data_IF_501664979507
#
_entry.id   IF_501664979507
#
_cell.length_a   1.000
_cell.length_b   1.000
_cell.length_c   1.000
_cell.angle_alpha   90.00
_cell.angle_beta   90.00
_cell.angle_gamma   90.00
#
_symmetry.space_group_name_H-M   'P 1'
#
loop_
_entity.id
_entity.type
_entity.pdbx_description
1 polymer ?
#
# COMPACT_ATOMS: atom_id res chain seq x y z
N UNK A 1 23.22 0.27 5.32
CA UNK A 1 22.09 -0.52 5.78
C UNK A 1 20.89 0.21 6.04
N UNK A 2 20.07 0.29 4.91
CA UNK A 2 18.66 0.94 5.21
C UNK A 2 17.98 -0.14 6.07
N UNK A 3 17.41 0.26 7.25
CA UNK A 3 16.75 -0.25 7.77
C UNK A 3 15.47 -0.35 7.00
N UNK A 4 14.67 -1.31 6.27
CA UNK A 4 13.47 -1.99 5.59
C UNK A 4 12.19 -2.01 7.04
N UNK A 5 11.82 -0.78 6.94
CA UNK A 5 10.37 -0.80 7.87
C UNK A 5 9.22 -1.70 6.92
N UNK A 6 8.79 -2.48 7.42
CA UNK A 6 7.72 -3.20 6.76
C UNK A 6 6.54 -2.05 6.28
N UNK A 7 5.87 -2.23 5.18
CA UNK A 7 4.64 -1.19 4.82
C UNK A 7 3.53 -2.05 5.06
N UNK A 8 3.27 -2.82 6.00
CA UNK A 8 1.49 -2.51 6.73
C UNK A 8 1.85 -2.82 7.98
N UNK A 9 0.59 -2.12 8.45
CA UNK A 9 0.34 -2.20 9.90
C UNK A 9 -1.31 -2.73 10.26
N UNK A 10 -1.50 -3.29 11.13
CA UNK A 10 -2.39 -3.78 11.90
C UNK A 10 -3.20 -3.37 12.78
N UNK A 11 -4.23 -2.94 13.45
CA UNK A 11 -4.86 -2.33 14.32
C UNK A 11 -6.07 -2.55 14.66
N UNK A 12 -6.72 -2.43 16.07
CA UNK A 12 -7.38 -2.66 16.43
C UNK A 12 -8.20 -2.80 17.89
N UNK A 13 -9.36 -3.11 18.67
CA UNK A 13 -9.77 -2.72 19.66
C UNK A 13 -9.61 -4.21 20.87
N UNK A 14 -9.51 -5.24 20.58
CA UNK A 14 -9.90 -6.28 21.37
C UNK A 14 -8.53 -7.13 20.95
N UNK A 15 -7.90 -7.47 22.09
CA UNK A 15 -6.63 -8.20 21.70
C UNK A 15 -7.10 -9.81 22.13
N UNK A 16 -8.16 -10.23 22.94
CA UNK A 16 -8.12 -11.74 22.41
C UNK A 16 -8.49 -12.33 20.71
N UNK A 17 -9.28 -11.29 20.31
CA UNK A 17 -9.96 -11.55 19.44
C UNK A 17 -8.51 -11.06 17.86
N UNK A 18 -7.70 -10.31 17.73
CA UNK A 18 -6.44 -10.13 17.46
C UNK A 18 -5.77 -11.17 17.40
N UNK A 19 -5.25 -11.73 18.45
CA UNK A 19 -3.82 -12.43 18.62
C UNK A 19 -4.21 -13.82 18.00
N UNK A 20 -5.29 -14.25 17.76
CA UNK A 20 -5.80 -15.35 17.49
C UNK A 20 -5.99 -15.41 15.59
N UNK A 21 -6.17 -13.75 15.19
CA UNK A 21 -6.58 -13.65 13.92
C UNK A 21 -5.08 -13.35 13.50
N UNK A 22 -4.68 -12.05 14.28
CA UNK A 22 -2.89 -11.69 13.98
C UNK A 22 -1.95 -12.81 13.93
N UNK A 23 -2.51 -13.94 14.54
CA UNK A 23 -1.45 -15.36 14.76
C UNK A 23 -1.59 -16.25 13.53
N UNK A 24 -2.99 -16.71 12.86
CA UNK A 24 -3.40 -17.09 11.62
C UNK A 24 -3.05 -16.20 10.19
N UNK A 25 -2.94 -14.48 10.40
CA UNK A 25 -2.91 -14.41 9.30
C UNK A 25 -1.03 -14.20 9.32
N UNK A 26 -0.60 -14.01 10.30
CA UNK A 26 1.09 -13.80 10.33
C UNK A 26 1.65 -15.39 9.56
N UNK A 27 0.89 -16.38 10.06
CA UNK A 27 1.14 -17.79 9.47
C UNK A 27 0.53 -17.89 8.28
N UNK A 28 -0.25 -17.50 7.44
CA UNK A 28 -0.67 -17.69 5.91
C UNK A 28 0.35 -16.72 5.71
N UNK A 29 0.99 -15.49 5.75
CA UNK A 29 1.45 -14.67 5.08
C UNK A 29 3.32 -14.90 4.96
N UNK A 30 3.65 -15.65 6.26
CA UNK A 30 4.87 -15.41 6.17
C UNK A 30 5.72 -16.54 5.26
N UNK A 31 4.18 -17.77 4.85
CA UNK A 31 4.68 -18.11 3.74
C UNK A 31 4.55 -17.42 2.38
N UNK A 32 4.25 -16.63 2.31
CA UNK A 32 4.25 -15.38 1.49
C UNK A 32 4.85 -14.28 1.19
N UNK A 33 5.93 -14.13 1.88
CA UNK A 33 6.40 -13.08 1.55
C UNK A 33 6.32 -11.71 2.48
N UNK A 34 5.04 -11.64 3.26
CA UNK A 34 4.58 -10.26 3.48
C UNK A 34 5.43 -10.04 4.82
N UNK A 35 5.89 -9.38 5.37
CA UNK A 35 6.19 -8.74 6.73
C UNK A 35 5.22 -7.95 7.01
N UNK A 36 4.99 -8.44 8.34
CA UNK A 36 4.15 -7.34 9.43
C UNK A 36 5.31 -6.94 10.52
N UNK A 37 5.04 -5.52 10.93
CA UNK A 37 5.33 -5.31 12.09
C UNK A 37 3.98 -4.73 13.03
N UNK A 38 3.97 -5.40 14.25
CA UNK A 38 3.51 -4.38 15.28
C UNK A 38 1.58 -4.21 15.36
N UNK A 39 1.29 -5.01 15.39
CA UNK A 39 -0.63 -4.87 16.07
C UNK A 39 -0.29 -3.47 17.28
N UNK A 40 -0.90 -2.54 17.09
CA UNK A 40 -1.14 -1.45 18.60
C UNK A 40 -2.16 -1.77 18.80
N UNK A 41 -2.52 -1.98 19.99
CA UNK A 41 -3.75 -2.68 20.33
C UNK A 41 -4.21 -1.16 20.87
N UNK A 42 -5.37 -1.33 21.39
CA UNK A 42 -6.38 0.11 22.25
C UNK A 42 -7.68 -0.72 22.60
N UNK A 43 -7.88 -0.26 24.02
CA UNK A 43 -9.07 -0.40 25.12
C UNK A 43 -9.69 1.42 24.82
N UNK A 44 -11.36 0.78 25.07
CA UNK A 44 -12.23 2.07 24.55
C UNK A 44 -11.76 3.20 25.71
N UNK A 45 -11.37 3.15 26.60
CA UNK A 45 -11.16 4.82 27.29
C UNK A 45 -10.21 5.50 26.91
N UNK A 46 -9.76 5.67 25.81
CA UNK A 46 -8.29 6.33 25.76
C UNK A 46 -7.82 6.87 24.26
N UNK A 47 -8.75 7.53 24.09
CA UNK A 47 -9.01 8.64 23.01
C UNK A 47 -7.31 9.42 22.64
N UNK A 48 -7.03 9.45 23.80
CA UNK A 48 -5.35 10.24 23.51
C UNK A 48 -4.76 9.40 22.37
N UNK A 49 -4.63 8.15 22.72
CA UNK A 49 -3.89 7.06 22.08
C UNK A 49 -4.40 7.29 21.06
N UNK A 50 -5.26 7.31 20.41
CA UNK A 50 -5.52 7.12 19.06
C UNK A 50 -4.67 7.87 18.23
N UNK A 51 -4.82 9.13 18.36
CA UNK A 51 -4.26 10.34 18.13
C UNK A 51 -2.42 10.06 18.05
N UNK A 52 -1.92 9.40 18.86
CA UNK A 52 -0.52 9.15 18.83
C UNK A 52 -0.28 7.78 18.14
N UNK A 53 -0.72 7.48 17.83
CA UNK A 53 -0.61 6.31 17.10
C UNK A 53 -0.68 6.37 15.78
N UNK A 54 -1.54 7.09 15.02
CA UNK A 54 -2.03 8.11 13.54
C UNK A 54 -0.62 8.66 13.26
N UNK A 55 0.10 9.44 14.57
CA UNK A 55 1.28 10.19 14.30
C UNK A 55 2.40 9.29 14.19
N UNK A 56 2.55 8.00 14.82
CA UNK A 56 3.39 7.04 14.50
C UNK A 56 3.42 6.53 13.35
N UNK A 57 2.25 6.47 12.53
CA UNK A 57 1.82 5.58 11.50
C UNK A 57 2.59 7.17 10.12
N UNK A 58 2.30 7.89 10.65
CA UNK A 58 2.54 9.01 9.89
C UNK A 58 4.38 9.33 9.67
N UNK A 59 4.86 8.77 11.20
CA UNK A 59 6.36 8.94 11.20
C UNK A 59 7.27 7.40 10.31
N UNK A 60 6.47 7.00 10.44
CA UNK A 60 7.04 5.57 10.34
C UNK A 60 6.41 5.05 8.51
N UNK A 61 6.29 6.08 7.65
CA UNK A 61 5.41 6.47 6.14
C UNK A 61 4.58 5.12 5.86
N UNK A 62 3.78 4.51 6.96
CA UNK A 62 2.93 3.13 7.10
C UNK A 62 1.63 3.89 6.04
N UNK A 63 1.25 2.86 5.06
CA UNK A 63 0.31 3.75 4.07
C UNK A 63 -0.57 2.35 4.19
N UNK A 64 -0.45 0.83 4.18
CA UNK A 64 -1.48 0.04 4.07
C UNK A 64 -2.13 -0.21 5.55
N UNK A 65 -3.44 0.06 6.12
CA UNK A 65 -3.82 -0.11 6.97
C UNK A 65 -4.82 -1.04 7.48
N UNK A 66 -4.78 -2.55 8.01
CA UNK A 66 -5.40 -3.52 8.13
C UNK A 66 -6.28 -3.21 9.39
N UNK A 67 -7.91 -2.79 9.99
CA UNK A 67 -8.05 -2.62 10.77
C UNK A 67 -9.42 -3.58 11.03
N UNK A 68 -9.12 -3.92 12.79
CA UNK A 68 -10.51 -4.67 13.20
C UNK A 68 -10.83 -3.68 14.19
N UNK A 69 -12.17 -3.34 14.14
CA UNK A 69 -12.76 -2.33 15.04
C UNK A 69 -13.89 -2.36 15.06
N UNK A 70 -14.45 -2.80 16.30
CA UNK A 70 -16.35 -2.20 16.24
C UNK A 70 -16.96 -0.88 15.82
N UNK A 71 -18.33 -0.96 15.08
CA UNK A 71 -18.74 0.28 14.85
C UNK A 71 -18.29 1.60 15.22
N UNK A 72 -18.36 1.74 16.77
CA UNK A 72 -18.49 2.81 17.47
C UNK A 72 -16.69 3.39 17.34
N UNK A 73 -15.59 2.17 17.43
CA UNK A 73 -14.36 2.44 17.36
C UNK A 73 -14.10 3.23 16.46
N UNK A 74 -14.63 2.72 14.80
CA UNK A 74 -14.29 2.53 13.86
C UNK A 74 -14.28 4.34 13.66
N UNK A 75 -15.85 4.72 14.16
CA UNK A 75 -16.31 6.11 13.90
C UNK A 75 -15.03 7.16 14.71
N UNK A 76 -14.79 7.07 16.14
CA UNK A 76 -13.99 8.07 16.00
C UNK A 76 -12.19 7.74 15.85
N UNK A 77 -11.96 6.65 15.15
CA UNK A 77 -10.58 6.39 14.64
C UNK A 77 -10.56 6.88 13.53
N UNK A 78 -11.64 7.04 12.40
CA UNK A 78 -11.48 7.92 11.11
C UNK A 78 -11.92 9.20 11.32
N UNK A 79 -12.52 9.95 12.42
CA UNK A 79 -12.56 11.12 12.70
C UNK A 79 -11.14 11.86 13.30
N UNK A 80 -10.33 10.86 13.47
CA UNK A 80 -8.73 10.94 14.16
C UNK A 80 -8.13 11.34 12.85
N UNK A 81 -8.22 10.00 12.20
CA UNK A 81 -7.76 9.90 10.86
C UNK A 81 -7.58 11.16 9.78
N UNK A 82 -9.24 11.61 9.60
CA UNK A 82 -9.35 12.54 8.72
C UNK A 82 -8.83 13.78 9.63
N UNK A 83 -8.37 14.25 10.99
CA UNK A 83 -8.08 15.50 11.43
C UNK A 83 -5.92 15.28 11.29
N UNK A 84 -5.22 13.62 11.00
CA UNK A 84 -4.32 13.49 11.03
C UNK A 84 -3.57 13.38 9.35
N UNK A 85 -5.01 13.64 8.58
CA UNK A 85 -4.52 13.45 7.26
C UNK A 85 -4.13 11.96 6.91
N UNK A 86 -4.77 11.01 7.08
CA UNK A 86 -4.24 9.57 6.95
C UNK A 86 -5.25 9.24 6.10
N UNK A 87 -5.23 9.52 4.91
CA UNK A 87 -6.50 9.41 3.64
C UNK A 87 -6.22 9.93 2.82
N UNK A 88 -7.24 9.24 1.47
CA UNK A 88 -6.86 9.78 0.29
C UNK A 88 -5.94 8.60 -0.35
N UNK A 89 -4.72 9.47 -1.96
CA UNK A 89 -4.44 8.59 -2.75
C UNK A 89 -3.14 7.82 -1.94
N UNK A 90 -2.57 8.21 -1.09
CA UNK A 90 -1.49 7.44 -0.72
C UNK A 90 -1.69 6.54 0.71
N UNK A 91 -2.75 6.27 0.92
CA UNK A 91 -3.41 5.74 2.30
C UNK A 91 -4.28 4.35 1.83
N UNK A 92 -4.14 3.18 2.30
CA UNK A 92 -5.73 2.45 2.10
C UNK A 92 -5.70 1.50 3.60
N UNK A 93 -6.68 1.88 3.35
CA UNK A 93 -7.83 1.33 5.04
C UNK A 93 -8.28 0.25 4.36
N UNK A 94 -8.32 -1.30 5.19
CA UNK A 94 -8.69 -2.36 4.92
C UNK A 94 -9.61 -2.78 6.02
N UNK A 95 -10.45 -2.66 6.47
CA UNK A 95 -11.24 -3.31 7.86
C UNK A 95 -11.94 -4.49 7.44
N UNK A 96 -11.76 -5.24 8.66
CA UNK A 96 -12.41 -6.63 8.81
C UNK A 96 -13.40 -6.26 9.74
N UNK A 97 -14.40 -6.49 8.49
CA UNK A 97 -16.16 -5.87 9.14
C UNK A 97 -16.44 -6.77 10.11
N UNK A 98 -17.68 -6.25 10.90
CA UNK A 98 -19.01 -7.27 11.41
C UNK A 98 -19.67 -6.80 10.69
N UNK A 99 -20.63 -7.87 10.73
CA UNK A 99 -21.85 -7.96 9.95
C UNK A 99 -22.91 -6.94 10.69
N UNK A 100 -22.88 -5.73 9.70
CA UNK A 100 -24.35 -5.29 10.45
C UNK A 100 -24.56 -4.41 9.08
N UNK A 101 -25.62 -3.45 8.85
CA UNK A 101 -26.23 -3.30 7.71
C UNK A 101 -26.42 -1.54 8.42
N UNK A 102 -25.69 -1.05 9.73
CA UNK A 102 -26.11 0.35 10.06
C UNK A 102 -25.43 1.50 9.10
N UNK A 103 -25.52 2.17 9.32
CA UNK A 103 -24.77 3.49 9.00
C UNK A 103 -23.75 3.79 10.24
N UNK A 104 -23.19 3.11 10.55
CA UNK A 104 -22.47 3.50 11.47
C UNK A 104 -21.42 4.81 11.81
N UNK A 105 -21.29 4.94 10.71
CA UNK A 105 -20.66 6.51 10.38
C UNK A 105 -21.30 7.86 10.72
N UNK A 106 -22.64 7.47 10.75
CA UNK A 106 -23.43 7.69 11.59
C UNK A 106 -23.57 8.38 13.10
N UNK A 107 -22.59 7.58 13.80
CA UNK A 107 -22.80 7.90 15.20
C UNK A 107 -22.08 9.53 15.22
N UNK A 108 -22.13 9.97 16.85
CA UNK A 108 -21.59 11.25 17.46
C UNK A 108 -20.34 11.15 17.34
N UNK A 109 -19.87 11.80 16.88
CA UNK A 109 -18.30 12.22 17.36
C UNK A 109 -17.87 13.92 16.79
N UNK A 110 -16.77 14.24 17.18
CA UNK A 110 -15.90 15.20 16.92
C UNK A 110 -15.58 15.82 15.82
N UNK A 111 -15.90 15.28 14.74
CA UNK A 111 -15.64 15.59 13.54
C UNK A 111 -17.32 15.97 12.65
N UNK A 112 -16.83 17.04 11.55
CA UNK A 112 -17.86 17.02 11.09
C UNK A 112 -18.34 15.53 9.93
N UNK A 113 -19.38 15.44 9.15
CA UNK A 113 -19.83 14.22 8.50
C UNK A 113 -19.48 14.34 7.34
N UNK A 114 -18.69 15.64 6.50
CA UNK A 114 -17.78 15.69 5.59
C UNK A 114 -16.24 15.15 5.61
N UNK A 115 -15.80 15.35 6.64
CA UNK A 115 -15.06 15.32 7.07
C UNK A 115 -14.49 13.85 7.38
N UNK A 116 -15.76 13.41 8.18
CA UNK A 116 -15.32 12.12 8.50
C UNK A 116 -15.70 10.80 6.68
N UNK A 117 -16.64 11.23 6.06
CA UNK A 117 -16.89 10.84 4.84
C UNK A 117 -15.53 11.26 4.09
N UNK A 118 -14.68 12.00 4.43
CA UNK A 118 -13.31 12.19 3.64
C UNK A 118 -12.63 10.91 3.94
N UNK A 119 -12.37 10.85 4.89
CA UNK A 119 -11.70 9.87 5.62
C UNK A 119 -11.49 8.60 5.47
N UNK A 120 -12.84 8.23 5.07
CA UNK A 120 -13.76 7.04 4.88
C UNK A 120 -13.71 6.55 3.71
N UNK A 121 -14.10 7.32 2.82
CA UNK A 121 -13.68 7.30 1.19
C UNK A 121 -13.01 5.69 0.84
N UNK A 122 -13.16 5.60 -0.28
CA UNK A 122 -11.93 4.01 -0.51
C UNK A 122 -12.05 3.05 0.35
N UNK A 123 -11.97 2.91 1.52
CA UNK A 123 -11.72 1.90 2.72
C UNK A 123 -12.79 0.91 1.77
N UNK A 124 -11.50 -0.33 1.97
CA UNK A 124 -12.39 -1.24 1.63
C UNK A 124 -12.62 -2.45 2.92
N UNK A 125 -13.90 -3.14 2.88
CA UNK A 125 -13.88 -3.82 4.12
C UNK A 125 -14.52 -5.03 3.88
N UNK A 126 -14.24 -6.17 4.66
CA UNK A 126 -14.52 -7.63 4.11
C UNK A 126 -15.57 -7.80 4.93
N UNK A 127 -17.00 -8.42 4.74
CA UNK A 127 -17.93 -9.15 5.11
C UNK A 127 -18.32 -10.52 4.83
N UNK A 128 -19.09 -10.76 6.11
CA UNK A 128 -19.98 -12.09 5.29
C UNK A 128 -21.03 -12.05 5.55
N UNK A 129 -21.50 -12.53 4.12
CA UNK A 129 -22.46 -12.34 3.35
C UNK A 129 -23.98 -12.65 4.31
N UNK A 130 -24.91 -11.87 4.65
CA UNK A 130 -26.35 -12.93 4.80
C UNK A 130 -26.61 -13.86 4.09
N UNK A 131 -26.91 -13.17 2.91
CA UNK A 131 -27.62 -14.44 1.80
C UNK A 131 -26.64 -14.64 0.67
N UNK A 132 -25.96 -15.37 -0.04
CA UNK A 132 -25.29 -15.95 -0.70
C UNK A 132 -25.67 -15.29 -1.83
N UNK A 133 -24.28 -14.59 -2.35
CA UNK A 133 -24.73 -13.60 -3.66
C UNK A 133 -24.31 -14.44 -4.94
N UNK A 134 -24.44 -15.36 -4.70
CA UNK A 134 -24.27 -17.06 -5.86
C UNK A 134 -25.61 -17.08 -6.04
N UNK A 135 -26.23 -16.37 -7.64
CA UNK A 135 -27.70 -16.50 -8.19
C UNK A 135 -28.04 -17.72 -8.96
N UNK A 136 -26.99 -18.68 -8.96
CA UNK A 136 -26.99 -20.27 -9.23
C UNK A 136 -28.37 -20.71 -9.12
N UNK A 137 -29.39 -21.00 -10.03
CA UNK A 137 -30.34 -21.32 -10.19
C UNK A 137 -30.94 -22.52 -9.46
N UNK A 138 -29.81 -23.06 -8.91
CA UNK A 138 -29.96 -24.44 -8.29
C UNK A 138 -30.30 -24.85 -6.93
N UNK A 139 -30.46 -23.51 -6.58
CA UNK A 139 -31.20 -23.51 -5.23
C UNK A 139 -32.26 -24.20 -5.07
N UNK A 140 -32.57 -25.30 -4.07
CA UNK A 140 -33.49 -25.56 -3.91
C UNK A 140 -34.84 -24.99 -3.41
N UNK A 141 -36.33 -25.84 -3.86
CA UNK A 141 -37.34 -24.45 -3.33
C UNK A 141 -37.48 -23.96 -2.04
N UNK A 142 -37.25 -25.04 -1.27
CA UNK A 142 -37.55 -24.29 0.55
C UNK A 142 -36.36 -23.55 0.74
N UNK A 143 -35.26 -23.36 -0.36
CA UNK A 143 -34.58 -22.59 0.14
C UNK A 143 -35.00 -21.09 -0.14
N UNK A 144 -35.38 -20.95 -1.64
CA UNK A 144 -36.15 -19.68 -2.44
C UNK A 144 -37.65 -19.36 -1.37
N UNK A 145 -38.21 -20.35 -1.27
CA UNK A 145 -39.27 -19.81 -0.24
C UNK A 145 -38.43 -19.30 0.92
N UNK A 146 -37.54 -19.16 1.77
CA UNK A 146 -37.13 -18.64 2.87
C UNK A 146 -36.97 -17.52 2.36
N UNK A 147 -36.22 -17.41 1.00
CA UNK A 147 -35.45 -15.77 0.66
C UNK A 147 -36.94 -15.12 1.00
N UNK A 148 -37.77 -15.50 -0.06
CA UNK A 148 -38.97 -14.66 -0.39
C UNK A 148 -39.70 -14.27 0.55
N UNK A 149 -40.04 -15.10 1.84
CA UNK A 149 -40.81 -14.85 2.92
C UNK A 149 -40.28 -14.27 4.69
N UNK A 150 -38.87 -14.65 4.56
CA UNK A 150 -38.25 -14.31 5.65
C UNK A 150 -37.47 -13.29 5.73
N UNK A 151 -36.25 -13.04 4.64
CA UNK A 151 -35.66 -12.23 4.06
C UNK A 151 -36.05 -10.96 4.32
N UNK A 152 -37.43 -10.68 4.03
CA UNK A 152 -38.07 -9.55 3.80
C UNK A 152 -38.51 -8.76 5.38
N UNK A 153 -38.59 -9.77 6.24
CA UNK A 153 -38.60 -9.33 7.65
C UNK A 153 -37.45 -8.69 8.26
N UNK A 154 -35.79 -8.68 8.17
CA UNK A 154 -35.04 -8.47 8.88
C UNK A 154 -35.45 -8.35 9.78
N UNK A 155 -34.94 -9.45 10.43
CA UNK A 155 -35.31 -9.19 12.09
C UNK A 155 -33.73 -9.21 12.33
N UNK A 156 -32.91 -10.27 12.28
CA UNK A 156 -31.66 -10.82 12.14
C UNK A 156 -30.41 -10.85 10.87
N UNK A 157 -29.53 -9.90 11.43
CA UNK A 157 -28.63 -10.23 10.41
C UNK A 157 -28.31 -11.90 10.15
N UNK A 158 -27.82 -12.64 10.69
CA UNK A 158 -27.92 -14.62 10.95
C UNK A 158 -28.44 -15.17 10.71
N UNK A 159 -29.75 -14.93 10.27
CA UNK A 159 -30.93 -15.28 10.40
C UNK A 159 -31.12 -16.59 9.33
N UNK A 160 -30.38 -16.38 8.72
CA UNK A 160 -30.05 -17.41 7.18
C UNK A 160 -28.91 -18.40 7.78
N UNK A 161 -27.99 -18.00 8.48
CA UNK A 161 -26.82 -18.67 9.10
C UNK A 161 -27.68 -19.74 9.56
N UNK A 162 -28.95 -19.69 10.79
CA UNK A 162 -29.44 -20.47 11.93
C UNK A 162 -30.29 -21.14 10.99
N UNK A 163 -31.24 -20.72 9.55
CA UNK A 163 -31.68 -21.37 8.94
C UNK A 163 -30.70 -22.96 8.40
N UNK A 164 -29.78 -22.12 7.84
CA UNK A 164 -28.69 -23.60 7.37
C UNK A 164 -28.11 -24.26 8.36
N UNK A 165 -27.76 -23.75 9.46
CA UNK A 165 -27.52 -24.68 10.80
C UNK A 165 -28.94 -25.64 11.34
N UNK A 166 -30.12 -25.71 10.84
CA UNK A 166 -30.96 -26.66 11.16
C UNK A 166 -31.04 -27.78 10.07
N UNK A 167 -30.90 -27.15 8.92
CA UNK A 167 -30.66 -27.82 7.72
C UNK A 167 -29.35 -28.90 7.62
N UNK A 168 -28.32 -28.19 8.13
CA UNK A 168 -27.15 -28.99 8.36
C UNK A 168 -27.15 -29.69 9.78
N UNK A 169 -28.27 -30.33 10.60
CA UNK A 169 -29.06 -30.97 11.56
C UNK A 169 -29.42 -32.05 10.85
N UNK A 170 -30.46 -31.59 9.82
CA UNK A 170 -31.03 -32.81 9.02
C UNK A 170 -30.34 -33.77 8.08
N UNK A 171 -29.11 -33.22 8.06
CA UNK A 171 -28.01 -33.83 7.12
C UNK A 171 -27.43 -34.78 8.00
N UNK A 172 -27.12 -34.58 9.03
CA UNK A 172 -26.41 -35.54 10.11
C UNK A 172 -27.77 -36.35 10.33
N UNK A 173 -28.19 -35.97 10.78
CA UNK A 173 -29.60 -37.08 10.93
C UNK A 173 -29.44 -38.00 10.35
N UNK A 174 -29.96 -37.85 8.54
CA UNK A 174 -29.86 -38.49 7.65
C UNK A 174 -28.84 -39.31 7.26
N UNK A 175 -28.18 -38.98 7.88
CA UNK A 175 -26.28 -39.65 7.98
C UNK A 175 -26.24 -41.03 8.93
N UNK A 176 -27.53 -40.70 9.87
CA UNK A 176 -27.45 -41.86 11.03
C UNK A 176 -26.48 -41.48 11.88
N UNK A 177 -26.26 -40.28 12.41
CA UNK A 177 -25.58 -40.12 13.87
C UNK A 177 -26.20 -40.72 15.10
N UNK A 178 -27.23 -41.15 15.09
CA UNK A 178 -27.89 -41.88 16.32
C UNK A 178 -26.82 -42.89 16.38
N UNK A 179 -27.10 -43.66 15.45
CA UNK A 179 -26.42 -44.90 15.31
C UNK A 179 -25.18 -45.11 15.40
N UNK A 180 -24.23 -44.03 14.80
CA UNK A 180 -22.70 -44.13 15.09
C UNK A 180 -22.34 -43.05 15.18
N UNK A 181 -22.40 -42.83 16.44
CA UNK A 181 -21.42 -41.57 17.54
C UNK A 181 -20.48 -41.55 17.81
N UNK A 182 -19.71 -42.44 17.13
CA UNK A 182 -17.95 -42.17 17.35
C UNK A 182 -17.73 -41.67 15.79
N UNK A 183 -18.69 -41.44 14.84
CA UNK A 183 -18.01 -40.65 13.84
C UNK A 183 -18.74 -39.24 13.35
N UNK A 184 -19.00 -38.78 14.19
CA UNK A 184 -19.30 -37.47 13.78
C UNK A 184 -18.57 -36.51 13.18
N UNK A 185 -17.50 -36.27 13.46
CA UNK A 185 -16.34 -35.60 12.48
C UNK A 185 -16.62 -36.07 11.16
N UNK A 186 -16.56 -37.27 10.74
CA UNK A 186 -16.57 -37.59 9.39
C UNK A 186 -17.34 -37.25 8.82
N UNK A 187 -19.16 -37.38 9.81
CA UNK A 187 -20.37 -37.03 9.41
C UNK A 187 -20.02 -35.46 9.10
N UNK A 188 -19.78 -34.66 9.81
CA UNK A 188 -19.94 -33.13 9.81
C UNK A 188 -18.70 -32.79 8.46
N UNK A 189 -17.92 -33.29 8.23
CA UNK A 189 -16.91 -33.15 7.14
C UNK A 189 -17.36 -33.47 5.53
N UNK A 190 -18.62 -34.37 5.93
CA UNK A 190 -19.42 -34.98 4.90
C UNK A 190 -20.59 -34.36 4.09
N UNK A 191 -20.90 -33.21 5.33
CA UNK A 191 -21.93 -32.57 4.64
C UNK A 191 -21.87 -31.09 3.36
N UNK A 192 -22.40 -31.56 2.37
CA UNK A 192 -22.73 -30.47 1.13
C UNK A 192 -23.94 -30.59 0.42
N UNK A 193 -24.64 -29.23 1.36
CA UNK A 193 -25.59 -29.29 0.24
C UNK A 193 -25.52 -27.73 0.28
N UNK A 194 -26.62 -27.30 -1.01
CA UNK A 194 -26.92 -25.60 -1.06
C UNK A 194 -27.66 -24.84 -0.45
N UNK A 195 -27.64 -24.04 0.58
CA UNK A 195 -28.51 -23.60 1.67
C UNK A 195 -28.35 -21.83 1.12
N UNK A 196 -29.35 -21.68 1.49
CA UNK A 196 -29.51 -19.44 2.03
C UNK A 196 -28.12 -19.04 1.72
N UNK A 197 -27.50 -19.32 2.28
CA UNK A 197 -25.75 -18.75 2.71
C UNK A 197 -24.95 -19.53 1.64
N UNK A 198 -25.42 -20.03 0.78
CA UNK A 198 -24.82 -20.34 -0.10
C UNK A 198 -24.01 -21.96 -0.15
N UNK A 199 -23.39 -22.39 -0.93
CA UNK A 199 -22.48 -23.99 -0.32
C UNK A 199 -22.45 -24.43 0.96
N UNK A 200 -22.89 -24.91 1.33
CA UNK A 200 -22.07 -25.29 2.98
C UNK A 200 -22.03 -26.66 3.08
N UNK A 201 -20.56 -26.41 3.55
CA UNK A 201 -19.61 -27.42 4.01
C UNK A 201 -18.76 -27.14 5.31
N UNK A 202 -18.35 -27.71 6.15
CA UNK A 202 -16.86 -27.97 7.19
C UNK A 202 -15.89 -28.69 6.94
N UNK A 203 -15.01 -27.57 7.44
CA UNK A 203 -13.70 -28.77 7.29
C UNK A 203 -13.04 -28.44 8.50
N UNK A 204 -12.68 -29.23 9.27
CA UNK A 204 -12.17 -29.32 10.44
C UNK A 204 -12.68 -28.65 11.51
N UNK A 205 -13.99 -28.97 11.67
CA UNK A 205 -15.43 -28.34 12.12
C UNK A 205 -15.59 -26.92 11.63
N UNK A 206 -15.04 -26.37 11.18
CA UNK A 206 -15.01 -24.84 10.81
C UNK A 206 -16.03 -24.93 9.28
N UNK A 207 -16.90 -24.06 9.03
CA UNK A 207 -17.71 -23.64 8.39
C UNK A 207 -16.92 -23.07 6.93
N UNK A 208 -16.84 -23.37 5.58
CA UNK A 208 -16.41 -22.87 4.46
C UNK A 208 -17.76 -22.06 3.99
N UNK A 209 -17.26 -20.69 4.34
CA UNK A 209 -18.17 -19.40 3.45
C UNK A 209 -17.93 -18.80 2.43
N UNK A 210 -18.68 -17.42 1.71
CA UNK A 210 -18.23 -16.67 1.14
C UNK A 210 -17.98 -15.31 1.72
N UNK A 211 -17.21 -14.76 1.52
CA UNK A 211 -16.42 -13.44 2.14
C UNK A 211 -16.23 -12.48 0.81
N UNK A 212 -17.50 -11.71 1.19
CA UNK A 212 -17.90 -10.23 0.44
C UNK A 212 -16.46 -9.58 0.80
N UNK A 213 -15.47 -8.66 -0.36
CA UNK A 213 -15.14 -7.34 -0.11
C UNK A 213 -16.03 -6.00 -0.73
N UNK A 214 -16.13 -4.88 0.01
CA UNK A 214 -16.62 -4.11 -0.01
C UNK A 214 -15.96 -2.67 0.03
N UNK A 215 -16.21 -1.56 -0.79
CA UNK A 215 -16.08 -0.17 -0.88
C UNK A 215 -16.44 0.70 -0.48
N UNK A 216 -16.02 1.45 0.60
CA UNK A 216 -16.56 2.59 0.88
C UNK A 216 -16.48 3.89 -0.47
N UNK A 217 -17.79 4.62 -0.83
CA UNK A 217 -17.30 5.20 -2.00
C UNK A 217 -18.27 6.38 -1.54
N UNK A 218 -18.14 7.37 -1.50
CA UNK A 218 -18.50 9.13 -1.48
C UNK A 218 -18.74 9.27 -3.35
N UNK A 219 -19.67 9.92 -3.30
CA UNK A 219 -20.49 10.51 -4.18
C UNK A 219 -21.82 10.76 -4.09
N UNK A 220 -22.30 11.35 -5.47
CA UNK A 220 -23.99 12.38 -5.51
C UNK A 220 -24.52 11.51 -5.86
N UNK A 221 -25.56 10.86 -5.12
CA UNK A 221 -27.12 10.02 -5.23
C UNK A 221 -27.46 10.60 -6.56
N UNK A 222 -27.75 9.66 -7.55
CA UNK A 222 -29.25 10.06 -8.16
C UNK A 222 -30.43 9.50 -7.57
N UNK A 223 -31.91 10.05 -8.33
CA UNK A 223 -33.10 8.88 -7.94
C UNK A 223 -32.76 7.32 -7.76
N UNK A 224 -32.00 6.56 -8.76
CA UNK A 224 -32.09 5.37 -8.71
C UNK A 224 -30.60 4.37 -7.60
N UNK A 225 -30.37 5.60 -7.01
CA UNK A 225 -29.43 4.95 -5.46
C UNK A 225 -27.87 4.39 -6.87
N UNK A 226 -27.89 4.74 -7.77
CA UNK A 226 -26.51 4.35 -8.34
C UNK A 226 -25.67 5.82 -8.27
N UNK A 227 -24.25 5.13 -7.80
CA UNK A 227 -23.10 6.24 -7.77
C UNK A 227 -22.60 6.11 -8.89
N UNK A 228 -22.65 6.94 -9.34
CA UNK A 228 -21.98 7.75 -11.36
C UNK A 228 -20.74 8.81 -10.71
N UNK A 229 -21.03 9.61 -9.97
CA UNK A 229 -19.57 10.83 -10.13
C UNK A 229 -19.43 10.97 -8.40
N UNK A 230 -17.74 10.31 -8.74
CA UNK A 230 -16.97 10.23 -7.56
C UNK A 230 -16.46 12.18 -6.88
N UNK A 231 -16.96 11.90 -5.65
CA UNK A 231 -16.77 13.09 -4.96
C UNK A 231 -15.43 13.68 -4.78
N UNK A 232 -14.90 14.71 -5.04
CA UNK A 232 -13.87 15.24 -4.49
C UNK A 232 -13.34 16.51 -3.49
N UNK A 233 -12.73 16.61 -2.98
CA UNK A 233 -12.65 17.47 -1.61
C UNK A 233 -13.38 18.43 -1.38
N UNK A 234 -13.65 19.42 -2.08
CA UNK A 234 -14.65 20.48 -2.13
C UNK A 234 -16.46 20.48 -2.52
N UNK A 235 -16.86 19.13 -2.80
CA UNK A 235 -17.63 19.07 -3.01
C UNK A 235 -18.87 18.72 -1.96
N UNK A 236 -19.49 19.67 -0.90
CA UNK A 236 -20.66 19.44 0.20
C UNK A 236 -21.34 18.45 0.24
N UNK A 237 -21.90 18.06 -1.55
CA UNK A 237 -23.60 17.20 -1.60
C UNK A 237 -23.17 15.79 -1.48
N UNK A 238 -22.18 15.07 -0.54
CA UNK A 238 -21.47 13.88 -0.96
C UNK A 238 -22.22 13.14 0.59
N UNK A 239 -22.89 12.01 -0.03
CA UNK A 239 -23.21 10.90 0.64
C UNK A 239 -22.44 9.46 0.09
N UNK A 240 -21.78 8.95 1.51
CA UNK A 240 -21.26 8.02 1.40
C UNK A 240 -22.10 6.47 0.96
N UNK A 241 -22.02 5.69 -0.14
CA UNK A 241 -22.33 4.41 -0.30
C UNK A 241 -21.57 3.40 -0.27
N UNK A 242 -21.75 2.05 -0.17
CA UNK A 242 -21.07 0.73 -0.49
C UNK A 242 -21.35 -0.17 -1.67
N UNK A 243 -20.17 0.07 -2.16
CA UNK A 243 -20.33 -0.67 -3.47
C UNK A 243 -19.47 -2.38 -3.18
N UNK A 244 -20.06 -3.52 -3.97
CA UNK A 244 -19.40 -4.82 -3.66
C UNK A 244 -18.41 -5.09 -5.22
N UNK A 245 -17.34 -5.05 -4.56
CA UNK A 245 -16.35 -5.13 -5.16
C UNK A 245 -15.97 -6.42 -5.65
N UNK A 246 -15.72 -7.60 -4.68
CA UNK A 246 -14.94 -9.01 -4.91
C UNK A 246 -16.28 -9.85 -4.30
N UNK A 247 -16.39 -10.94 -4.76
CA UNK A 247 -16.72 -12.14 -3.99
C UNK A 247 -15.84 -13.26 -3.58
N UNK A 248 -16.04 -13.35 -2.94
CA UNK A 248 -14.05 -14.66 -2.64
C UNK A 248 -15.06 -15.84 -2.09
N UNK A 249 -15.15 -17.22 -3.28
CA UNK A 249 -15.53 -18.14 -2.71
C UNK A 249 -14.35 -19.39 -2.55
N UNK A 250 -14.91 -20.51 -1.78
CA UNK A 250 -13.63 -21.76 -1.82
C UNK A 250 -14.05 -22.19 -3.02
N UNK A 251 -12.97 -22.49 -4.26
CA UNK A 251 -12.65 -23.60 -5.01
C UNK A 251 -13.47 -24.80 -4.60
N UNK A 252 -13.72 -25.78 -5.76
CA UNK A 252 -14.18 -27.22 -5.98
C UNK A 252 -13.25 -28.45 -5.42
N UNK A 253 -11.80 -27.47 -5.77
CA UNK A 253 -10.85 -28.52 -5.90
C UNK A 253 -10.12 -28.68 -4.73
N UNK A 254 -9.86 -29.68 -3.76
CA UNK A 254 -8.96 -29.53 -2.78
C UNK A 254 -7.66 -28.35 -2.76
N UNK A 255 -7.59 -27.98 -1.26
CA UNK A 255 -6.71 -27.17 -1.20
C UNK A 255 -5.81 -25.60 -2.05
N UNK A 256 -6.98 -26.04 -2.70
CA UNK A 256 -6.88 -24.25 -3.80
C UNK A 256 -7.18 -23.04 -3.08
N UNK A 257 -6.48 -21.93 -2.99
CA UNK A 257 -7.04 -20.24 -2.72
C UNK A 257 -8.56 -20.39 -2.85
N UNK A 258 -8.95 -19.08 -2.11
CA UNK A 258 -10.29 -18.73 -2.80
C UNK A 258 -10.58 -18.29 -3.90
N UNK A 259 -11.37 -18.96 -4.86
CA UNK A 259 -11.42 -17.88 -6.09
C UNK A 259 -12.00 -16.50 -5.62
N UNK A 260 -11.24 -15.19 -6.24
CA UNK A 260 -11.62 -14.12 -5.88
C UNK A 260 -12.78 -13.74 -7.41
N UNK A 261 -14.08 -13.71 -7.46
CA UNK A 261 -14.52 -13.09 -8.65
C UNK A 261 -14.84 -11.76 -8.38
N UNK A 262 -14.62 -11.02 -9.58
CA UNK A 262 -14.97 -9.69 -9.37
C UNK A 262 -16.33 -9.16 -10.08
N UNK A 263 -16.89 -7.85 -8.80
CA UNK A 263 -18.24 -7.84 -9.24
C UNK A 263 -18.11 -6.41 -9.23
N UNK A 264 -17.49 -5.70 -8.93
CA UNK A 264 -16.91 -4.24 -9.15
C UNK A 264 -16.02 -3.65 -9.38
N UNK A 265 -15.17 -2.34 -9.99
CA UNK A 265 -13.73 -2.04 -10.27
C UNK A 265 -13.70 -0.95 -8.94
N UNK A 266 -12.77 -1.94 -8.26
CA UNK A 266 -12.04 -0.64 -6.71
C UNK A 266 -11.84 0.43 -7.45
N UNK A 267 -12.58 1.58 -7.40
CA UNK A 267 -12.36 3.13 -7.04
C UNK A 267 -10.96 3.94 -6.93
N UNK A 268 -10.01 3.90 -6.80
CA UNK A 268 -8.71 4.32 -6.31
C UNK A 268 -9.15 5.97 -6.53
N UNK A 269 -8.65 6.77 -5.27
CA UNK A 269 -8.63 8.41 -5.60
C UNK A 269 -7.26 8.98 -6.41
N UNK A 270 -6.58 7.93 -6.95
CA UNK A 270 -5.32 8.18 -7.85
C UNK A 270 -5.87 7.28 -9.13
N UNK A 271 -5.03 7.18 -9.79
CA UNK A 271 -4.71 6.59 -10.96
C UNK A 271 -4.84 5.05 -11.03
N UNK A 272 -3.91 4.45 -9.42
CA UNK A 272 -3.13 3.19 -9.24
C UNK A 272 -3.53 2.88 -7.84
N UNK A 273 -3.72 2.18 -6.79
CA UNK A 273 -3.11 1.66 -6.03
C UNK A 273 -2.20 2.24 -4.81
N UNK A 274 -2.15 2.88 -3.81
CA UNK A 274 -1.06 3.10 -2.96
C UNK A 274 -0.48 2.39 -2.98
N UNK A 275 1.25 2.75 -3.00
CA UNK A 275 2.26 2.09 -3.00
C UNK A 275 2.57 1.79 -1.62
N UNK A 276 2.87 0.48 -1.21
CA UNK A 276 3.55 0.43 -0.08
C UNK A 276 4.83 1.09 0.80
N UNK A 277 5.52 1.69 -0.19
CA UNK A 277 6.77 3.13 0.24
C UNK A 277 7.03 3.91 -0.70
N UNK A 278 7.39 4.56 -0.80
CA UNK A 278 8.44 5.21 -1.85
C UNK A 278 9.71 4.90 -2.02
N UNK A 279 9.78 5.23 -3.56
CA UNK A 279 10.41 4.93 -4.03
C UNK A 279 11.95 5.72 -3.88
N UNK A 280 13.08 5.03 -3.55
CA UNK A 280 14.27 6.03 -3.51
C UNK A 280 14.81 5.74 -4.66
N UNK A 281 14.94 6.32 -5.72
CA UNK A 281 16.28 7.20 -6.86
C UNK A 281 17.09 7.37 -6.10
N UNK A 282 18.42 6.72 -6.57
CA UNK A 282 19.52 7.16 -6.37
C UNK A 282 20.02 8.42 -7.87
N UNK A 283 19.79 9.74 -7.59
CA UNK A 283 19.87 10.38 -8.72
C UNK A 283 21.26 10.97 -8.50
N UNK A 284 22.52 11.01 -9.26
CA UNK A 284 23.53 11.54 -9.25
C UNK A 284 23.62 12.81 -9.80
N UNK A 285 23.98 13.64 -8.59
CA UNK A 285 24.30 15.02 -8.91
C UNK A 285 25.34 15.29 -10.07
N UNK A 286 25.50 15.95 -11.29
CA UNK A 286 26.53 16.23 -12.35
C UNK A 286 26.47 17.67 -12.12
N UNK A 287 27.72 18.05 -12.88
CA UNK A 287 27.80 19.34 -13.06
C UNK A 287 27.11 19.87 -14.46
N UNK A 288 26.46 21.13 -14.66
CA UNK A 288 25.79 21.35 -15.88
C UNK A 288 26.73 21.47 -16.72
N UNK A 289 26.27 21.29 -17.73
CA UNK A 289 27.29 21.28 -19.10
C UNK A 289 27.93 22.31 -19.42
N UNK A 290 26.99 23.70 -18.87
CA UNK A 290 27.05 24.78 -19.66
C UNK A 290 28.67 25.42 -18.72
N UNK A 291 28.41 25.12 -17.06
CA UNK A 291 29.27 26.05 -16.41
C UNK A 291 30.81 24.85 -16.49
N UNK A 292 30.68 23.49 -17.18
CA UNK A 292 31.86 22.99 -17.41
C UNK A 292 32.34 23.11 -18.73
N UNK A 293 31.67 23.56 -19.69
CA UNK A 293 32.28 24.02 -21.24
C UNK A 293 32.80 25.36 -20.97
N UNK A 294 32.54 26.26 -19.82
CA UNK A 294 32.45 27.70 -20.18
C UNK A 294 33.93 27.96 -19.42
N UNK A 295 34.61 26.91 -18.17
CA UNK A 295 35.54 26.68 -17.65
C UNK A 295 36.79 25.95 -18.68
N UNK A 296 36.34 24.89 -19.52
CA UNK A 296 37.10 24.26 -20.12
C UNK A 296 37.42 25.03 -21.03
N UNK A 297 36.61 25.83 -21.59
CA UNK A 297 37.24 27.07 -22.80
C UNK A 297 37.87 28.06 -21.96
N UNK A 298 37.81 28.85 -21.08
CA UNK A 298 38.88 29.75 -20.09
C UNK A 298 40.32 28.80 -19.74
N UNK A 299 40.01 28.11 -19.38
CA UNK A 299 41.30 26.80 -19.27
C UNK A 299 42.19 26.82 -20.22
N UNK A 300 41.25 26.50 -21.64
CA UNK A 300 42.05 26.35 -22.50
C UNK A 300 42.51 27.83 -23.36
N UNK A 301 42.38 28.52 -23.16
CA UNK A 301 42.50 29.78 -23.55
C UNK A 301 44.24 30.09 -22.78
N UNK A 302 43.88 29.80 -21.38
CA UNK A 302 45.01 30.35 -20.87
C UNK A 302 46.08 29.21 -21.07
N UNK A 303 45.71 27.97 -21.61
CA UNK A 303 46.89 27.18 -21.36
C UNK A 303 47.74 27.55 -23.00
N UNK A 304 46.92 28.38 -23.79
CA UNK A 304 47.70 28.49 -25.15
C UNK A 304 48.41 29.78 -25.11
N UNK A 305 48.21 30.23 -24.18
CA UNK A 305 49.31 31.54 -23.94
C UNK A 305 50.13 31.65 -23.14
N UNK A 306 49.78 30.21 -22.21
CA UNK A 306 51.16 30.01 -21.35
C UNK A 306 52.06 29.23 -22.44
N UNK A 307 51.64 28.58 -23.22
CA UNK A 307 52.74 28.11 -24.29
C UNK A 307 53.13 28.78 -24.83
N UNK A 308 52.68 30.07 -25.76
CA UNK A 308 53.36 31.29 -26.55
C UNK A 308 54.11 31.66 -25.59
N UNK A 309 53.93 32.22 -24.48
CA UNK A 309 54.91 32.99 -23.81
C UNK A 309 56.05 31.82 -23.36
N UNK A 310 55.63 30.89 -22.80
CA UNK A 310 57.20 29.71 -22.91
C UNK A 310 57.98 29.55 -23.80
N UNK A 311 57.36 29.72 -25.16
CA UNK A 311 57.82 29.80 -26.14
C UNK A 311 58.92 30.17 -26.72
N UNK A 312 57.97 31.89 -26.21
CA UNK A 312 59.05 33.18 -26.54
C UNK A 312 59.61 33.14 -25.54
N UNK A 313 59.83 32.78 -24.40
CA UNK A 313 60.81 33.50 -23.64
C UNK A 313 61.96 32.34 -23.81
N UNK A 314 62.17 31.03 -24.35
CA UNK A 314 62.82 30.31 -24.65
C UNK A 314 63.82 31.00 -25.84
N UNK A 315 62.90 31.10 -26.55
CA UNK A 315 63.84 31.69 -27.59
C UNK A 315 64.29 32.74 -28.03
N UNK A 316 63.91 33.61 -26.89
CA UNK A 316 64.18 35.31 -26.77
C UNK A 316 65.43 35.06 -25.91
N UNK A 317 65.48 34.35 -24.87
CA UNK A 317 66.44 34.16 -23.93
C UNK A 317 67.13 34.86 -23.48
N UNK A 318 68.48 35.18 -24.89
CA UNK A 318 69.95 35.72 -25.00
C UNK A 318 69.33 37.68 -24.93
N UNK A 319 67.96 37.79 -25.56
CA UNK A 319 67.73 39.22 -25.29
C UNK A 319 68.47 39.78 -23.85
N UNK A 320 68.53 41.28 -23.92
CA UNK A 320 69.28 41.70 -22.58
C UNK A 320 68.19 42.35 -21.39
N UNK A 321 66.82 42.14 -22.09
CA UNK A 321 65.58 42.91 -20.76
C UNK A 321 65.17 41.00 -20.63
N UNK A 322 64.90 40.19 -20.92
CA UNK A 322 64.79 38.94 -20.87
C UNK A 322 65.38 38.01 -19.59
N UNK A 323 66.83 38.38 -20.07
CA UNK A 323 67.88 38.07 -19.29
C UNK A 323 68.02 38.63 -17.68
N UNK A 324 67.59 39.62 -17.94
CA UNK A 324 67.45 40.46 -16.84
C UNK A 324 66.44 40.43 -15.69
N UNK A 325 65.18 39.74 -16.21
CA UNK A 325 64.25 39.19 -15.30
C UNK A 325 64.22 37.65 -15.17
N UNK A 326 65.43 37.34 -14.57
CA UNK A 326 65.82 35.79 -14.40
C UNK A 326 64.50 34.87 -15.24
N UNK A 327 64.99 34.62 -16.63
CA UNK A 327 64.42 33.44 -17.18
C UNK A 327 63.95 31.94 -16.56
N UNK A 328 65.23 31.54 -15.89
CA UNK A 328 64.77 30.52 -15.32
C UNK A 328 63.36 30.53 -14.71
N UNK A 329 63.43 31.75 -13.34
CA UNK A 329 62.13 31.79 -12.80
C UNK A 329 60.58 31.90 -13.63
N UNK A 330 60.58 32.56 -14.51
CA UNK A 330 59.84 32.49 -15.35
C UNK A 330 59.53 31.31 -16.01
N UNK A 331 60.15 30.30 -16.42
CA UNK A 331 59.85 29.12 -17.19
C UNK A 331 59.49 28.29 -16.12
N UNK A 332 59.18 28.01 -15.29
CA UNK A 332 59.08 27.75 -13.57
C UNK A 332 57.30 27.24 -13.62
N UNK A 333 57.21 29.28 -13.40
CA UNK A 333 55.77 29.67 -13.26
C UNK A 333 54.78 29.51 -14.12
N UNK A 334 55.33 29.46 -15.66
CA UNK A 334 54.61 28.81 -16.64
C UNK A 334 54.31 27.90 -16.98
N UNK A 335 55.34 26.78 -16.67
CA UNK A 335 54.89 25.75 -15.84
C UNK A 335 54.31 25.01 -15.40
N UNK A 336 54.45 25.88 -14.02
CA UNK A 336 53.01 25.80 -12.89
C UNK A 336 51.64 26.11 -13.46
N UNK A 337 51.81 27.46 -14.30
CA UNK A 337 49.97 28.00 -15.07
C UNK A 337 49.93 26.86 -15.64
N UNK A 338 50.49 26.11 -16.61
CA UNK A 338 50.45 25.26 -17.82
C UNK A 338 49.78 23.90 -16.75
N UNK A 339 50.56 23.21 -15.64
CA UNK A 339 49.80 22.07 -14.90
C UNK A 339 48.39 22.64 -14.37
N UNK A 340 48.53 23.92 -13.81
CA UNK A 340 46.77 24.32 -13.31
C UNK A 340 45.90 24.13 -14.14
N UNK A 341 46.18 24.89 -15.52
CA UNK A 341 44.99 24.81 -16.68
C UNK A 341 44.84 23.38 -16.60
N UNK A 342 45.62 22.23 -17.25
CA UNK A 342 45.16 21.01 -17.76
C UNK A 342 44.81 20.00 -16.41
N UNK A 343 44.61 20.22 -15.16
CA UNK A 343 44.20 19.84 -13.75
C UNK A 343 42.94 20.27 -13.60
N UNK A 344 42.51 21.70 -13.76
CA UNK A 344 41.03 22.21 -13.79
C UNK A 344 40.76 21.22 -15.40
N UNK A 345 40.49 21.04 -16.62
CA UNK A 345 40.31 20.12 -17.32
C UNK A 345 40.01 18.97 -16.91
N UNK A 346 41.02 18.07 -16.12
CA UNK A 346 41.01 16.99 -16.08
C UNK A 346 39.93 16.94 -14.88
N UNK A 347 39.72 17.56 -13.84
CA UNK A 347 38.84 17.58 -12.57
C UNK A 347 37.45 17.91 -12.96
N UNK A 348 37.18 18.44 -14.27
CA UNK A 348 35.99 18.76 -14.39
C UNK A 348 35.32 17.25 -15.75
N UNK A 349 35.96 16.20 -15.47
CA UNK A 349 36.10 14.80 -16.59
C UNK A 349 35.13 14.38 -15.28
N UNK A 350 33.78 13.73 -15.81
CA UNK A 350 32.92 12.89 -14.80
C UNK A 350 32.45 11.74 -14.92
N UNK A 351 31.88 10.74 -14.80
CA UNK A 351 31.03 9.90 -14.90
C UNK A 351 29.87 9.98 -15.58
N UNK A 352 29.68 10.79 -15.93
CA UNK A 352 28.51 11.54 -17.38
C UNK A 352 29.04 11.39 -18.59
N UNK A 353 30.58 11.82 -18.72
CA UNK A 353 31.00 11.40 -20.19
C UNK A 353 31.65 10.61 -20.47
N UNK A 354 32.18 9.63 -19.36
CA UNK A 354 32.31 8.05 -19.26
C UNK A 354 32.05 7.20 -18.57
N UNK A 355 31.77 5.73 -19.04
CA UNK A 355 31.41 4.95 -18.24
C UNK A 355 32.90 4.68 -16.94
N UNK A 356 32.25 4.28 -15.67
CA UNK A 356 32.58 4.03 -14.36
C UNK A 356 34.21 3.52 -14.99
N UNK A 357 34.17 2.41 -15.85
CA UNK A 357 35.26 1.49 -16.17
C UNK A 357 36.87 2.94 -16.46
N UNK A 358 36.26 3.67 -17.39
CA UNK A 358 37.07 4.06 -18.28
C UNK A 358 37.35 5.63 -17.39
N UNK A 359 36.61 5.80 -16.39
CA UNK A 359 37.27 7.07 -15.19
C UNK A 359 38.45 6.38 -14.33
N UNK A 360 38.71 5.38 -13.89
CA UNK A 360 39.38 5.05 -12.60
C UNK A 360 40.41 4.41 -13.87
N UNK A 361 40.65 4.06 -14.70
CA UNK A 361 41.83 4.04 -16.05
C UNK A 361 42.80 5.32 -16.22
N UNK A 362 41.69 5.67 -16.63
CA UNK A 362 42.47 7.10 -16.79
C UNK A 362 43.32 7.88 -15.79
N UNK A 363 42.11 8.21 -14.14
CA UNK A 363 43.22 8.48 -13.21
C UNK A 363 44.32 7.67 -12.52
N UNK A 364 44.45 6.92 -13.18
CA UNK A 364 45.20 5.28 -12.53
C UNK A 364 46.40 6.14 -13.55
N UNK A 365 46.38 5.71 -14.91
CA UNK A 365 47.40 6.27 -15.96
C UNK A 365 47.78 8.07 -15.73
N UNK A 366 47.10 8.95 -15.64
CA UNK A 366 47.47 10.00 -15.02
C UNK A 366 48.32 10.56 -13.92
N UNK A 367 48.31 9.80 -12.61
CA UNK A 367 48.87 9.36 -11.67
C UNK A 367 49.85 8.45 -11.58
N UNK A 368 49.96 7.65 -12.10
CA UNK A 368 50.90 6.70 -12.26
C UNK A 368 52.42 6.84 -13.71
N UNK A 369 51.79 8.22 -14.12
CA UNK A 369 53.15 8.78 -15.29
C UNK A 369 53.64 9.84 -14.51
#
# INVERSE_FOLDING_TARGET
MVQSYPAVRTVANDLSNLTAMDKKQWEVNLTRGVTYRHGSNWHEDNVKNMKELLKDFKSKDVRIIIANFNQTVATHMFCNAAKEQIYGPRYQWIMLGYASESAWWNEKTDCSMQELIRAINGTLQTRIPNISMDDSDDRPNHVWDYIEHFSTLKTNYFDAYAYDTVWSLVHMYRSGILLNQTNIKTIVNNIDFIGATGKVRYLNGRRIGEILVEQYVACRMMNDDSCQIPCYENDNDCNLTVVKVFLAKNSAANDDLPSLYKLHSIMWHGSAPPRDRTNQTIVFEHIYPSVFISITICSGIGLIISISLFVFNIHFRLHRYIRMSSPLLNNIILGGCMLAYISTILMGINSSLFPNTAFTDMLMNIICA
#
